data_IF_712940930083
#
_entry.id   IF_712940930083
#
_cell.length_a   1.000
_cell.length_b   1.000
_cell.length_c   1.000
_cell.angle_alpha   90.00
_cell.angle_beta   90.00
_cell.angle_gamma   90.00
#
_symmetry.space_group_name_H-M   'P 1'
#
loop_
_entity.id
_entity.type
_entity.pdbx_description
1 polymer ?
#
# COMPACT_ATOMS: atom_id res chain seq x y z
N UNK A 1 4.12 1.22 21.68
CA UNK A 1 2.80 1.54 20.46
C UNK A 1 2.64 -0.06 20.10
N UNK A 2 1.07 -0.44 20.00
CA UNK A 2 1.04 -1.83 19.59
C UNK A 2 0.48 -1.86 17.85
N UNK A 3 1.11 -3.11 17.54
CA UNK A 3 0.95 -3.65 16.27
C UNK A 3 -0.51 -3.23 15.97
N UNK A 4 -0.78 -2.33 14.62
CA UNK A 4 -2.19 -2.17 13.96
C UNK A 4 -2.67 -2.99 12.77
N UNK A 5 -3.75 -3.62 12.91
CA UNK A 5 -4.27 -4.44 11.78
C UNK A 5 -5.27 -3.91 10.85
N UNK A 6 -4.87 -3.69 9.77
CA UNK A 6 -5.41 -3.06 8.20
C UNK A 6 -6.12 -3.98 7.68
N UNK A 7 -7.03 -4.15 7.59
CA UNK A 7 -8.05 -4.81 6.53
C UNK A 7 -7.81 -6.45 6.82
N UNK A 8 -7.67 -7.10 5.89
CA UNK A 8 -7.15 -8.78 6.18
C UNK A 8 -5.59 -9.05 5.77
N UNK A 9 -4.74 -7.84 5.29
CA UNK A 9 -3.57 -8.56 4.53
C UNK A 9 -2.85 -7.56 5.19
N UNK A 10 -3.11 -6.30 5.47
CA UNK A 10 -2.01 -5.37 6.02
C UNK A 10 -1.87 -5.25 7.26
N UNK A 11 -0.31 -4.55 8.05
CA UNK A 11 0.27 -4.89 9.54
C UNK A 11 0.93 -3.56 9.54
N UNK A 12 0.57 -2.62 10.38
CA UNK A 12 1.43 -1.56 10.94
C UNK A 12 2.31 -1.93 12.30
N UNK A 13 3.03 -2.11 12.28
CA UNK A 13 3.94 -2.61 13.38
C UNK A 13 5.07 -1.96 13.66
N UNK A 14 5.08 -1.33 14.79
CA UNK A 14 6.37 -0.23 15.23
C UNK A 14 7.81 -0.73 15.30
N UNK A 15 7.83 -1.60 15.01
CA UNK A 15 9.02 -2.90 15.49
C UNK A 15 9.52 -3.27 14.20
N UNK A 16 8.09 -3.05 12.66
CA UNK A 16 8.43 -3.68 11.27
C UNK A 16 8.89 -2.29 10.48
N UNK A 17 9.40 -2.28 9.87
CA UNK A 17 9.93 -0.92 9.40
C UNK A 17 9.29 0.49 9.73
N UNK A 18 9.77 0.58 11.27
CA UNK A 18 8.94 1.74 11.40
C UNK A 18 7.64 2.17 11.43
N UNK A 19 6.78 1.32 11.80
CA UNK A 19 5.53 0.91 11.87
C UNK A 19 4.66 1.55 10.26
N UNK A 20 5.50 1.31 9.01
CA UNK A 20 4.82 1.58 8.13
C UNK A 20 4.06 0.59 7.22
N UNK A 21 2.72 0.52 6.97
CA UNK A 21 2.30 -0.69 6.35
C UNK A 21 3.20 -1.75 5.58
N UNK A 22 2.99 -2.77 6.12
CA UNK A 22 3.63 -4.03 5.57
C UNK A 22 2.43 -5.30 4.86
N UNK A 23 2.98 -5.98 4.39
CA UNK A 23 1.49 -7.15 3.64
C UNK A 23 1.91 -7.99 5.44
N UNK A 24 0.71 -8.69 5.88
CA UNK A 24 0.53 -9.70 7.02
C UNK A 24 1.64 -10.28 6.92
N UNK A 25 2.90 -11.10 7.74
CA UNK A 25 3.78 -12.00 7.86
C UNK A 25 4.97 -11.91 6.95
N UNK A 26 5.02 -10.58 6.44
CA UNK A 26 6.50 -10.40 5.30
C UNK A 26 6.61 -8.63 5.79
N UNK A 27 7.83 -8.89 5.35
CA UNK A 27 8.80 -7.15 5.63
C UNK A 27 8.14 -6.43 4.06
N UNK A 28 7.66 -6.76 3.40
CA UNK A 28 7.00 -6.03 2.04
C UNK A 28 6.16 -4.96 1.93
N UNK A 29 6.68 -3.69 2.35
CA UNK A 29 5.91 -2.61 1.87
C UNK A 29 5.06 -2.44 1.23
N UNK A 30 3.69 -1.88 1.19
CA UNK A 30 2.25 -1.66 0.78
C UNK A 30 3.24 -0.42 -0.78
N UNK A 31 3.70 0.69 0.03
CA UNK A 31 4.66 1.22 -0.62
C UNK A 31 4.73 0.88 -1.97
N UNK A 32 6.18 -0.15 -1.62
CA UNK A 32 6.76 -0.78 -2.66
C UNK A 32 5.62 -1.33 -4.24
N UNK A 33 4.80 -2.51 -3.29
CA UNK A 33 3.80 -2.58 -4.35
C UNK A 33 3.15 -1.72 -5.12
N UNK A 34 2.72 -1.18 -4.60
CA UNK A 34 2.09 0.40 -5.56
C UNK A 34 2.94 1.01 -6.46
N UNK A 35 3.83 1.17 -5.77
CA UNK A 35 5.48 1.94 -7.10
C UNK A 35 4.96 0.47 -7.90
N UNK A 36 5.39 -0.49 -8.11
CA UNK A 36 5.40 -1.20 -8.80
C UNK A 36 4.06 -1.83 -10.03
N UNK A 37 2.65 -1.19 -9.06
CA UNK A 37 1.65 -1.21 -9.80
C UNK A 37 1.56 0.12 -10.55
N UNK A 38 2.40 1.62 -9.90
CA UNK A 38 2.84 2.60 -10.64
C UNK A 38 3.28 3.04 -12.06
N UNK A 39 4.29 1.37 -11.90
CA UNK A 39 5.36 1.58 -12.70
C UNK A 39 4.69 0.54 -14.03
N UNK A 40 3.24 0.02 -14.00
CA UNK A 40 2.82 -0.66 -14.81
C UNK A 40 2.67 -2.10 -14.71
N UNK A 41 3.93 -2.28 -14.17
CA UNK A 41 3.81 -3.92 -13.65
C UNK A 41 2.38 -5.17 -13.47
N UNK A 42 2.48 -5.96 -14.31
CA UNK A 42 1.63 -6.93 -14.12
C UNK A 42 1.52 -7.90 -12.68
N UNK A 43 0.14 -8.08 -11.82
CA UNK A 43 0.58 -8.53 -10.90
C UNK A 43 0.98 -9.59 -10.28
N UNK A 44 0.84 -10.81 -11.23
CA UNK A 44 1.38 -11.91 -11.63
C UNK A 44 2.50 -11.64 -11.48
N UNK A 45 3.42 -11.04 -12.19
CA UNK A 45 4.72 -10.35 -12.03
C UNK A 45 5.76 -9.90 -10.94
N UNK A 46 4.67 -9.10 -10.14
CA UNK A 46 4.40 -9.00 -8.76
C UNK A 46 4.71 -9.95 -7.86
N UNK A 47 4.30 -10.69 -8.04
CA UNK A 47 3.73 -11.86 -6.95
C UNK A 47 4.90 -12.57 -6.86
N UNK A 48 5.41 -12.94 -8.06
CA UNK A 48 6.50 -13.56 -9.06
C UNK A 48 7.71 -13.03 -8.39
N UNK A 49 8.03 -12.02 -8.22
CA UNK A 49 9.14 -10.87 -7.85
C UNK A 49 9.12 -11.09 -6.28
N UNK A 50 7.97 -10.90 -5.61
CA UNK A 50 8.00 -11.11 -4.29
C UNK A 50 8.16 -12.94 -3.92
N UNK A 51 8.64 -13.92 -4.72
CA UNK A 51 8.36 -14.93 -4.53
C UNK A 51 6.99 -15.82 -3.96
N UNK A 52 6.03 -15.28 -4.29
CA UNK A 52 4.56 -15.92 -3.42
C UNK A 52 4.48 -15.69 -2.57
N UNK A 53 5.24 -14.32 -1.66
CA UNK A 53 4.76 -14.09 -0.27
C UNK A 53 3.85 -13.01 -0.25
N UNK A 54 3.42 -12.79 -1.38
CA UNK A 54 2.14 -11.53 -1.45
C UNK A 54 0.85 -12.30 -2.18
N UNK A 55 0.12 -12.51 -2.18
CA UNK A 55 -1.41 -12.70 -2.85
C UNK A 55 -1.86 -11.97 -3.72
N UNK A 56 -2.56 -12.61 -4.70
CA UNK A 56 -3.49 -11.50 -5.49
C UNK A 56 -4.42 -10.29 -4.36
N UNK A 57 -5.31 -11.41 -4.04
CA UNK A 57 -6.30 -10.73 -2.90
C UNK A 57 -5.35 -9.45 -2.01
N UNK A 58 -4.23 -10.10 -1.44
CA UNK A 58 -3.43 -9.14 -0.87
C UNK A 58 -3.12 -7.56 -1.50
N UNK A 59 -2.90 -8.03 -3.21
CA UNK A 59 -2.39 -6.54 -3.45
C UNK A 59 -3.93 -6.00 -4.07
N UNK A 60 -4.98 -6.64 -4.43
CA UNK A 60 -6.53 -5.87 -4.46
C UNK A 60 -7.15 -5.16 -3.30
N UNK A 61 -6.53 -5.41 -1.85
CA UNK A 61 -6.87 -4.77 -0.85
C UNK A 61 -6.20 -3.53 -0.29
N UNK A 62 -4.15 -4.04 -0.99
CA UNK A 62 -4.01 -2.58 -0.86
C UNK A 62 -4.26 -1.80 -1.84
N UNK A 63 -4.54 -1.69 -2.86
CA UNK A 63 -5.25 -0.87 -3.96
C UNK A 63 -6.05 -0.13 -3.96
N UNK A 64 -6.96 -1.28 -3.21
CA UNK A 64 -8.64 -0.50 -2.60
C UNK A 64 -8.46 0.21 -1.21
N UNK A 65 -7.75 0.19 -0.65
CA UNK A 65 -7.53 1.03 0.76
C UNK A 65 -6.56 2.48 0.37
N UNK A 66 -5.74 1.88 -0.89
CA UNK A 66 -4.62 3.33 -1.15
C UNK A 66 -6.35 4.26 -2.47
N UNK A 67 -6.91 3.92 -3.04
CA UNK A 67 -8.04 4.68 -3.62
C UNK A 67 -8.82 5.34 -2.55
N UNK A 68 -8.93 4.46 -1.67
CA UNK A 68 -9.92 5.19 -0.51
C UNK A 68 -9.61 5.90 0.60
N UNK A 69 -8.12 6.21 0.88
CA UNK A 69 -6.97 6.62 1.15
C UNK A 69 -6.63 8.17 0.44
N UNK A 70 -7.10 7.85 -0.87
CA UNK A 70 -6.82 9.33 -1.66
C UNK A 70 -7.84 10.20 -1.49
N UNK A 71 -9.38 9.36 -2.15
CA UNK A 71 -10.55 9.96 -1.82
C UNK A 71 -10.27 11.08 -0.27
N UNK A 72 -10.07 10.67 0.26
CA UNK A 72 -10.42 10.51 1.93
C UNK A 72 -9.32 11.99 2.44
N UNK A 73 -8.13 11.85 1.60
CA UNK A 73 -7.23 13.04 1.65
C UNK A 73 -7.02 14.26 0.26
N UNK A 74 -8.10 13.82 -0.54
CA UNK A 74 -7.46 14.77 -1.64
C UNK A 74 -7.50 16.08 -1.78
N UNK A 75 -8.38 16.83 -0.45
CA UNK A 75 -8.45 18.34 -0.54
C UNK A 75 -6.72 18.80 -0.06
N UNK A 76 -6.05 17.70 0.83
CA UNK A 76 -5.20 17.68 0.94
C UNK A 76 -3.79 18.23 0.25
N UNK A 77 -4.39 17.97 -1.22
CA UNK A 77 -3.49 18.05 -2.72
C UNK A 77 -4.02 19.18 -3.51
N UNK A 78 -5.23 19.79 -2.95
CA UNK A 78 -5.72 20.82 -3.57
C UNK A 78 -5.12 22.28 -4.04
N UNK A 79 -4.55 22.35 -5.46
CA UNK A 79 -3.87 23.72 -5.58
C UNK A 79 -4.95 24.64 -5.26
N UNK A 80 -4.67 25.54 -4.60
CA UNK A 80 -5.45 26.70 -5.01
C UNK A 80 -5.08 27.70 -6.44
N UNK A 81 -6.27 27.70 -7.07
CA UNK A 81 -6.38 28.54 -8.66
C UNK A 81 -5.01 29.83 -8.39
N UNK A 82 -4.45 29.29 -9.05
CA UNK A 82 -3.37 30.76 -9.13
C UNK A 82 -3.81 31.82 -9.85
N UNK A 83 -4.59 32.91 -9.37
CA UNK A 83 -5.28 34.29 -9.75
C UNK A 83 -3.99 34.64 -10.78
N UNK A 84 -4.18 34.78 -11.80
CA UNK A 84 -2.89 35.62 -12.74
C UNK A 84 -3.90 36.48 -13.50
#
# INVERSE_FOLDING_TARGET
METEYIGRFIVADPEICHGKPTFRGTRILVADVLEQIADGLAWETIIEEWRGSISYEAIAEAARLSRQAFLDSVDKYALEPTTT
#
